data_IF_848088697446
#
_entry.id   IF_848088697446
#
_cell.length_a   1.000
_cell.length_b   1.000
_cell.length_c   1.000
_cell.angle_alpha   90.00
_cell.angle_beta   90.00
_cell.angle_gamma   90.00
#
_symmetry.space_group_name_H-M   'P 1'
#
loop_
_entity.id
_entity.type
_entity.pdbx_description
1 polymer ?
#
# COMPACT_ATOMS: atom_id res chain seq x y z
N UNK A 1 12.23 4.09 -51.22
CA UNK A 1 12.10 3.16 -50.38
C UNK A 1 11.21 2.99 -48.80
N UNK A 2 9.48 2.90 -49.48
CA UNK A 2 9.37 2.91 -48.20
C UNK A 2 9.77 2.89 -46.66
N UNK A 3 9.96 3.63 -45.82
CA UNK A 3 10.05 3.48 -44.02
C UNK A 3 9.06 2.38 -43.87
N UNK A 4 10.01 1.25 -43.00
CA UNK A 4 8.63 0.39 -42.40
C UNK A 4 8.21 0.96 -40.95
N UNK A 5 7.44 1.73 -41.19
CA UNK A 5 6.96 1.68 -39.93
C UNK A 5 6.77 0.87 -38.98
N UNK A 6 7.58 1.22 -37.86
CA UNK A 6 7.50 0.16 -36.74
C UNK A 6 6.23 0.02 -36.35
N UNK A 7 5.65 -1.39 -36.70
CA UNK A 7 3.92 -1.40 -35.73
C UNK A 7 4.87 -1.35 -34.77
N UNK A 8 3.57 -0.40 -33.85
CA UNK A 8 4.45 -0.40 -31.92
C UNK A 8 3.67 -1.63 -31.35
N UNK A 9 4.68 -2.13 -30.29
CA UNK A 9 4.06 -3.42 -29.76
C UNK A 9 2.97 -3.09 -29.39
N UNK A 10 1.40 -3.70 -29.02
CA UNK A 10 0.27 -3.78 -28.30
C UNK A 10 0.18 -3.88 -27.10
N UNK A 11 0.49 -3.22 -25.50
CA UNK A 11 0.43 -4.23 -24.51
C UNK A 11 -1.00 -3.77 -23.57
N UNK A 12 -1.31 -4.57 -22.91
CA UNK A 12 -2.67 -4.79 -22.30
C UNK A 12 -2.11 -4.36 -20.78
N UNK A 13 -2.89 -3.10 -20.16
CA UNK A 13 -1.99 -2.70 -18.73
C UNK A 13 -3.41 -2.64 -17.77
N UNK A 14 -2.74 -2.75 -17.09
CA UNK A 14 -3.77 -1.91 -15.60
C UNK A 14 -3.23 -0.55 -14.98
N UNK A 15 -4.38 0.56 -15.80
CA UNK A 15 -3.82 1.71 -15.37
C UNK A 15 -4.49 2.36 -14.59
N UNK A 16 -4.29 3.78 -13.57
CA UNK A 16 -5.32 4.47 -13.42
C UNK A 16 -5.72 5.54 -14.24
N UNK A 17 -6.60 5.64 -14.61
CA UNK A 17 -7.43 6.79 -15.30
C UNK A 17 -7.84 7.54 -14.48
N UNK A 18 -8.01 9.07 -14.84
CA UNK A 18 -7.62 9.94 -14.30
C UNK A 18 -9.20 10.53 -14.58
N UNK A 19 -10.49 10.73 -14.05
CA UNK A 19 -11.87 10.40 -14.18
C UNK A 19 -12.45 12.12 -14.36
N UNK A 20 -11.89 13.05 -12.76
CA UNK A 20 -11.77 14.10 -12.85
C UNK A 20 -11.58 14.46 -12.33
N UNK A 21 -10.83 16.50 -12.19
CA UNK A 21 -10.21 16.93 -11.01
C UNK A 21 -11.20 18.14 -10.74
N UNK A 22 -10.78 18.53 -9.32
CA UNK A 22 -11.48 19.77 -9.13
C UNK A 22 -10.85 20.25 -7.70
N UNK A 23 -10.61 21.97 -7.68
CA UNK A 23 -10.14 22.49 -6.79
C UNK A 23 -11.45 23.55 -6.44
N UNK A 24 -11.52 22.79 -4.92
CA UNK A 24 -12.35 24.13 -4.36
C UNK A 24 -11.74 24.71 -3.02
N UNK A 25 -12.36 26.01 -2.60
CA UNK A 25 -11.79 26.61 -1.80
C UNK A 25 -13.24 26.58 -0.66
N UNK A 26 -13.09 25.97 0.86
CA UNK A 26 -13.64 26.21 1.71
C UNK A 26 -13.55 27.08 3.16
N UNK A 27 -14.54 27.94 3.60
CA UNK A 27 -13.90 28.49 4.44
C UNK A 27 -14.74 28.29 5.91
N UNK A 28 -13.99 27.78 7.12
CA UNK A 28 -14.65 26.96 8.14
C UNK A 28 -14.49 28.41 9.30
N UNK A 29 -15.40 28.74 9.91
CA UNK A 29 -16.18 29.91 10.36
C UNK A 29 -16.20 29.31 12.43
N UNK A 30 -15.74 29.57 12.62
CA UNK A 30 -15.74 29.14 14.22
C UNK A 30 -15.23 30.13 16.06
N UNK A 31 -15.81 29.97 16.57
CA UNK A 31 -15.39 30.76 17.77
C UNK A 31 -14.87 29.78 18.62
N UNK A 32 -14.14 29.50 19.43
CA UNK A 32 -13.21 29.40 20.62
C UNK A 32 -13.46 30.46 21.78
N UNK A 33 -14.05 29.57 23.24
CA UNK A 33 -13.79 30.00 24.17
C UNK A 33 -12.06 29.84 24.81
N UNK A 34 -11.55 30.87 25.04
CA UNK A 34 -10.13 30.96 25.28
C UNK A 34 -10.12 30.70 27.14
N UNK A 35 -9.40 29.69 27.57
CA UNK A 35 -9.24 29.39 29.15
C UNK A 35 -8.82 30.85 29.55
N UNK A 36 -8.07 31.64 28.93
CA UNK A 36 -7.76 32.66 29.93
C UNK A 36 -7.69 33.62 28.73
N UNK A 37 -8.46 35.00 29.12
CA UNK A 37 -8.91 36.63 28.00
C UNK A 37 -7.01 36.44 27.41
N UNK A 38 -7.49 37.05 26.25
CA UNK A 38 -6.51 37.26 25.42
C UNK A 38 -5.92 38.71 25.03
N UNK A 39 -5.16 39.44 25.10
CA UNK A 39 -4.63 40.34 24.15
C UNK A 39 -4.34 40.62 23.33
N UNK A 40 -3.41 39.35 22.59
CA UNK A 40 -3.05 39.23 20.85
C UNK A 40 -3.01 37.93 20.63
N UNK A 41 -3.58 37.27 19.87
CA UNK A 41 -2.96 35.72 18.88
C UNK A 41 -1.85 36.21 18.91
N UNK A 42 -0.29 35.17 19.58
CA UNK A 42 0.67 35.29 18.89
C UNK A 42 0.95 34.85 17.69
N UNK A 43 0.34 33.42 17.44
CA UNK A 43 0.94 32.70 16.62
C UNK A 43 -0.54 31.21 16.54
N UNK A 44 -0.58 30.47 15.53
CA UNK A 44 -1.61 29.56 14.80
C UNK A 44 -1.59 28.94 14.28
N UNK A 45 -0.44 27.66 14.58
CA UNK A 45 0.03 26.21 13.92
C UNK A 45 -1.46 25.43 13.75
N UNK A 46 -1.88 25.39 12.01
CA UNK A 46 -3.27 24.46 12.21
C UNK A 46 -2.28 23.12 10.64
N UNK A 47 -2.96 22.48 11.08
CA UNK A 47 -2.60 21.10 10.32
C UNK A 47 -4.11 20.57 9.84
N UNK A 48 -4.29 19.86 8.58
CA UNK A 48 -5.24 19.19 8.22
C UNK A 48 -4.81 17.35 8.41
N UNK A 49 -6.01 16.99 9.31
CA UNK A 49 -5.48 15.34 9.69
C UNK A 49 -6.98 15.02 9.33
N UNK A 50 -6.86 13.05 9.45
CA UNK A 50 -8.20 12.66 9.68
C UNK A 50 -8.64 12.72 8.68
N UNK A 51 -8.27 12.59 7.24
CA UNK A 51 -8.82 12.91 6.07
C UNK A 51 -9.85 11.88 5.70
N UNK A 52 -11.08 11.49 5.87
CA UNK A 52 -11.74 10.26 4.94
C UNK A 52 -12.43 10.93 3.53
N UNK A 53 -12.62 10.22 2.66
CA UNK A 53 -13.39 10.59 1.24
C UNK A 53 -14.31 9.42 0.89
N UNK A 54 -15.35 9.67 0.66
CA UNK A 54 -16.29 9.05 0.05
C UNK A 54 -16.79 9.49 -1.51
N UNK A 55 -16.39 8.68 -2.69
CA UNK A 55 -17.25 8.85 -3.77
C UNK A 55 -18.90 8.72 -3.79
N UNK A 56 -19.29 9.65 -4.21
CA UNK A 56 -21.09 8.99 -4.95
C UNK A 56 -20.94 10.02 -6.88
N UNK A 57 -22.06 9.36 -7.11
CA UNK A 57 -22.37 9.73 -8.31
C UNK A 57 -21.78 11.53 -8.45
N UNK A 58 -21.10 11.96 -9.67
CA UNK A 58 -20.24 13.46 -9.60
C UNK A 58 -20.06 13.90 -8.47
N UNK A 59 -19.77 13.05 -7.58
CA UNK A 59 -18.80 13.89 -6.50
C UNK A 59 -18.21 13.44 -5.85
N UNK A 60 -17.28 13.92 -4.81
CA UNK A 60 -16.46 13.56 -3.72
C UNK A 60 -16.83 14.41 -2.06
N UNK A 61 -17.56 13.21 -1.53
CA UNK A 61 -17.38 13.66 0.04
C UNK A 61 -15.88 13.67 1.01
N UNK A 62 -15.73 14.82 1.32
CA UNK A 62 -14.39 15.31 2.49
C UNK A 62 -14.63 15.33 3.74
N UNK A 63 -14.12 14.49 4.48
CA UNK A 63 -14.42 14.81 5.89
C UNK A 63 -13.14 14.35 6.38
N UNK A 64 -12.60 15.48 7.90
CA UNK A 64 -11.58 15.35 8.75
C UNK A 64 -11.02 16.58 9.71
N UNK A 65 -10.36 16.39 10.35
CA UNK A 65 -10.22 17.51 11.46
C UNK A 65 -9.12 18.13 10.57
N UNK A 66 -9.31 19.74 11.08
CA UNK A 66 -8.85 20.99 11.33
C UNK A 66 -7.73 20.97 12.67
N UNK A 67 -6.75 20.15 13.64
CA UNK A 67 -5.99 20.14 14.15
C UNK A 67 -4.90 21.92 14.54
N UNK A 68 -5.27 22.42 15.32
CA UNK A 68 -4.64 24.23 15.98
C UNK A 68 -3.92 24.11 17.36
N UNK A 69 -3.32 24.53 16.91
CA UNK A 69 -2.45 25.06 18.52
C UNK A 69 -2.08 26.04 18.08
N UNK A 70 -2.54 27.06 19.19
CA UNK A 70 -2.94 27.96 19.32
C UNK A 70 -2.25 28.96 20.75
N UNK A 71 -1.27 30.00 20.01
CA UNK A 71 -0.63 30.87 20.94
C UNK A 71 -1.07 32.31 20.96
N UNK A 72 -1.46 32.49 22.17
CA UNK A 72 -1.69 34.13 22.43
C UNK A 72 -0.88 34.10 24.06
N UNK A 73 -1.16 35.85 24.24
CA UNK A 73 -0.77 36.58 25.23
C UNK A 73 -1.94 36.68 26.07
N UNK A 74 -1.87 36.73 27.43
CA UNK A 74 -3.03 36.77 28.40
C UNK A 74 -3.29 38.04 29.14
N UNK A 75 -4.10 38.28 29.98
CA UNK A 75 -4.54 39.55 30.79
C UNK A 75 -2.70 39.41 31.68
N UNK A 76 -2.01 38.25 31.97
CA UNK A 76 -1.19 38.35 32.77
C UNK A 76 0.14 38.61 31.99
N UNK A 77 0.22 39.11 31.04
CA UNK A 77 1.94 38.96 29.91
C UNK A 77 2.01 37.60 29.99
N UNK A 78 1.45 36.82 30.16
CA UNK A 78 1.86 35.29 29.93
C UNK A 78 1.62 35.00 28.64
N UNK A 79 3.13 34.21 27.76
CA UNK A 79 2.36 33.33 26.59
C UNK A 79 1.29 31.87 27.17
N UNK A 80 0.11 31.74 26.46
CA UNK A 80 -0.61 30.54 27.09
C UNK A 80 -0.88 29.95 25.53
N UNK A 81 -1.10 28.80 25.99
CA UNK A 81 -1.28 27.66 24.63
C UNK A 81 -2.64 27.27 25.03
N UNK A 82 -3.44 26.93 23.90
CA UNK A 82 -4.45 26.07 24.22
C UNK A 82 -4.92 25.11 22.36
N UNK A 83 -5.02 23.95 22.69
CA UNK A 83 -5.28 22.84 20.94
C UNK A 83 -6.76 22.94 20.60
N UNK A 84 -7.08 23.05 19.66
CA UNK A 84 -8.32 23.03 19.34
C UNK A 84 -8.40 21.74 18.18
N UNK A 85 -9.88 21.34 17.92
CA UNK A 85 -9.63 20.51 17.28
C UNK A 85 -11.03 20.75 16.36
N UNK A 86 -11.70 20.94 15.31
CA UNK A 86 -12.61 21.43 14.47
C UNK A 86 -12.57 20.67 13.11
N UNK A 87 -13.70 19.42 13.69
CA UNK A 87 -14.65 18.34 12.21
C UNK A 87 -14.92 19.53 11.33
N UNK A 88 -14.65 19.24 10.12
CA UNK A 88 -15.39 19.88 8.75
C UNK A 88 -15.43 18.21 7.98
N UNK A 89 -17.08 18.97 6.70
CA UNK A 89 -17.35 18.00 6.44
C UNK A 89 -17.92 18.86 4.97
N UNK A 90 -17.49 18.57 3.64
CA UNK A 90 -17.64 19.13 2.56
C UNK A 90 -17.69 18.05 1.66
N UNK A 91 -18.40 18.73 0.06
CA UNK A 91 -18.08 18.21 -1.01
C UNK A 91 -17.83 18.97 -2.05
N UNK A 92 -16.94 17.96 -3.00
CA UNK A 92 -16.66 18.55 -4.59
C UNK A 92 -17.49 17.73 -5.41
N UNK A 93 -18.00 18.99 -6.61
CA UNK A 93 -18.48 18.03 -8.02
C UNK A 93 -17.47 17.98 -8.59
N UNK A 94 -17.42 16.45 -8.67
CA UNK A 94 -16.10 15.69 -9.54
C UNK A 94 -17.30 15.28 -11.21
N UNK A 95 -17.36 15.50 -12.14
CA UNK A 95 -18.43 14.85 -12.67
C UNK A 95 -17.72 13.30 -13.35
N UNK A 96 -18.32 12.72 -13.41
CA UNK A 96 -17.74 11.12 -14.06
C UNK A 96 -17.43 10.18 -13.03
N UNK A 97 -17.55 10.83 -11.80
CA UNK A 97 -17.02 10.19 -10.36
C UNK A 97 -18.70 8.98 -9.71
N UNK A 98 -18.02 7.70 -9.73
CA UNK A 98 -19.01 6.94 -9.44
C UNK A 98 -17.96 6.02 -7.40
N UNK A 99 -18.84 5.34 -7.41
CA UNK A 99 -18.81 4.96 -5.65
C UNK A 99 -17.97 3.64 -6.55
N UNK A 100 -16.92 3.86 -5.35
CA UNK A 100 -15.75 2.82 -5.37
C UNK A 100 -14.37 2.89 -6.29
N UNK A 101 -14.01 4.03 -6.77
CA UNK A 101 -13.51 4.95 -7.39
C UNK A 101 -12.26 5.33 -6.38
N UNK A 102 -10.98 5.34 -6.92
CA UNK A 102 -10.10 5.63 -6.02
C UNK A 102 -9.82 7.84 -6.06
N UNK A 103 -9.63 7.99 -4.98
CA UNK A 103 -9.29 9.73 -4.41
C UNK A 103 -8.09 10.02 -4.06
N UNK A 104 -7.46 10.99 -4.81
CA UNK A 104 -5.96 11.72 -4.26
C UNK A 104 -6.34 12.66 -3.64
N UNK A 105 -6.12 13.51 -2.86
CA UNK A 105 -6.85 14.32 -2.00
C UNK A 105 -5.41 15.58 -1.86
N UNK A 106 -5.50 16.67 -2.03
CA UNK A 106 -4.20 17.86 -1.32
C UNK A 106 -5.14 18.96 -0.76
N UNK A 107 -4.87 18.89 0.76
CA UNK A 107 -5.59 19.76 1.34
C UNK A 107 -4.70 20.51 1.93
N UNK A 108 -5.02 22.40 1.75
CA UNK A 108 -4.20 23.10 2.25
C UNK A 108 -4.66 24.19 2.91
N UNK A 109 -4.12 24.64 4.04
CA UNK A 109 -4.62 25.97 4.88
C UNK A 109 -4.22 26.82 3.94
N UNK A 110 -4.77 27.80 3.49
CA UNK A 110 -4.42 29.26 2.53
C UNK A 110 -4.37 30.17 3.67
N UNK A 111 -5.03 30.63 4.61
CA UNK A 111 -5.31 31.52 5.68
C UNK A 111 -6.10 31.40 6.86
N UNK A 112 -5.49 31.55 7.94
CA UNK A 112 -6.08 32.05 9.17
C UNK A 112 -6.32 33.26 9.82
N UNK A 113 -7.80 33.71 9.54
CA UNK A 113 -8.09 35.39 9.76
C UNK A 113 -8.76 34.79 11.42
N UNK A 114 -8.03 35.77 12.30
CA UNK A 114 -8.64 35.70 13.68
C UNK A 114 -8.90 37.38 13.93
N UNK A 115 -9.68 36.72 15.39
CA UNK A 115 -10.12 38.23 15.78
C UNK A 115 -10.33 38.16 17.06
N UNK A 116 -10.39 38.47 18.20
CA UNK A 116 -10.59 38.50 19.83
C UNK A 116 -11.22 39.59 20.07
N UNK A 117 -12.64 39.00 20.12
CA UNK A 117 -14.09 39.65 20.94
C UNK A 117 -13.69 39.24 22.64
N UNK A 118 -15.27 39.68 22.56
CA UNK A 118 -16.05 39.60 24.57
C UNK A 118 -14.84 40.02 25.00
N UNK A 119 -13.84 41.18 25.20
CA UNK A 119 -12.87 41.59 25.89
C UNK A 119 -11.58 40.35 25.87
N UNK A 120 -11.55 39.77 24.83
CA UNK A 120 -10.61 38.29 24.84
C UNK A 120 -10.59 37.22 25.37
N UNK A 121 -12.28 36.81 25.76
CA UNK A 121 -12.18 35.64 26.27
C UNK A 121 -12.77 34.78 24.84
N UNK A 122 -13.07 35.00 23.87
CA UNK A 122 -13.81 34.53 22.58
C UNK A 122 -12.70 34.58 21.73
N UNK A 123 -11.86 33.85 20.66
CA UNK A 123 -11.45 33.57 19.65
C UNK A 123 -12.04 33.39 18.57
N UNK A 124 -12.65 35.04 17.60
CA UNK A 124 -13.42 34.26 16.08
C UNK A 124 -12.16 34.30 15.23
N UNK A 125 -12.74 33.14 14.72
CA UNK A 125 -11.87 32.52 13.08
C UNK A 125 -12.24 32.61 12.42
N UNK A 126 -11.37 32.28 11.38
CA UNK A 126 -12.35 31.70 9.90
C UNK A 126 -10.80 31.53 9.03
N UNK A 127 -10.56 30.32 8.91
CA UNK A 127 -10.19 29.38 8.28
C UNK A 127 -10.18 28.73 7.17
N UNK A 128 -9.43 29.35 5.97
CA UNK A 128 -9.35 28.81 4.74
C UNK A 128 -9.24 27.70 4.31
N UNK A 129 -9.59 26.94 3.46
CA UNK A 129 -9.07 25.26 3.15
C UNK A 129 -9.23 25.91 1.76
N UNK A 130 -8.22 25.24 1.09
CA UNK A 130 -8.31 24.33 -0.27
C UNK A 130 -7.78 22.83 -0.33
N UNK A 131 -9.00 22.66 -1.27
CA UNK A 131 -9.29 21.07 -1.81
C UNK A 131 -8.96 21.05 -3.10
N UNK A 132 -7.27 20.54 -3.52
CA UNK A 132 -7.16 19.73 -5.12
C UNK A 132 -7.67 18.33 -5.13
N UNK A 133 -8.34 18.07 -5.52
CA UNK A 133 -9.51 16.43 -5.44
C UNK A 133 -8.97 15.73 -6.79
N UNK A 134 -8.72 14.98 -6.95
CA UNK A 134 -8.64 13.65 -8.55
C UNK A 134 -9.10 12.64 -8.09
N UNK A 135 -10.18 12.43 -8.87
CA UNK A 135 -10.85 10.60 -9.06
C UNK A 135 -10.06 9.88 -10.24
N UNK A 136 -9.41 8.91 -9.46
CA UNK A 136 -9.23 7.58 -10.38
C UNK A 136 -9.75 6.67 -10.61
N UNK A 137 -10.22 6.33 -11.81
CA UNK A 137 -10.74 4.60 -11.71
C UNK A 137 -9.62 3.97 -12.44
N UNK A 138 -9.18 2.54 -12.12
CA UNK A 138 -8.31 1.79 -12.55
C UNK A 138 -9.08 0.69 -13.74
N UNK A 139 -8.47 0.95 -14.91
CA UNK A 139 -9.06 0.35 -16.04
C UNK A 139 -8.07 -0.64 -16.46
N UNK A 140 -8.46 -1.24 -17.62
CA UNK A 140 -7.29 -2.84 -18.91
C UNK A 140 -7.40 -1.51 -19.85
N UNK A 141 -6.28 -1.24 -20.07
CA UNK A 141 -6.54 -0.20 -22.02
C UNK A 141 -4.84 -1.08 -22.48
N UNK A 142 -5.16 -1.49 -23.70
CA UNK A 142 -4.70 -1.76 -24.92
C UNK A 142 -4.00 -0.96 -25.33
N UNK A 143 -2.48 -0.75 -25.03
CA UNK A 143 -1.59 0.87 -25.00
C UNK A 143 -0.88 0.14 -26.55
N UNK A 144 -0.26 1.70 -27.24
CA UNK A 144 0.43 1.06 -28.01
C UNK A 144 1.82 1.58 -27.30
N UNK A 145 3.14 0.84 -27.73
CA UNK A 145 4.61 0.81 -26.62
C UNK A 145 5.22 1.60 -28.10
N UNK A 146 6.18 2.51 -27.77
CA UNK A 146 7.07 3.26 -28.69
C UNK A 146 7.82 5.00 -28.50
N UNK A 147 7.24 5.85 -28.69
CA UNK A 147 8.51 6.70 -28.28
C UNK A 147 7.46 7.79 -27.17
N UNK A 148 7.83 7.35 -26.26
CA UNK A 148 7.23 8.38 -24.96
C UNK A 148 7.77 8.00 -23.80
N UNK A 149 6.98 8.72 -22.84
CA UNK A 149 7.87 8.49 -21.16
C UNK A 149 8.03 6.77 -20.74
N UNK A 150 8.62 6.62 -20.47
CA UNK A 150 8.90 5.26 -20.01
C UNK A 150 8.11 5.12 -18.65
N UNK A 151 7.18 4.33 -18.26
CA UNK A 151 6.55 4.02 -17.37
C UNK A 151 6.57 2.82 -16.33
N UNK A 152 6.68 2.83 -15.66
CA UNK A 152 6.20 1.57 -14.56
C UNK A 152 4.22 1.51 -14.80
N UNK A 153 4.46 0.41 -15.18
CA UNK A 153 3.05 -0.34 -15.54
C UNK A 153 2.83 -1.84 -14.98
N UNK A 154 1.20 -2.30 -14.68
CA UNK A 154 1.16 -3.56 -14.71
C UNK A 154 0.61 -4.38 -15.86
N UNK A 155 1.45 -5.06 -16.59
CA UNK A 155 0.51 -5.80 -17.60
C UNK A 155 0.07 -6.98 -17.51
N UNK A 156 -1.11 -7.18 -18.12
CA UNK A 156 -2.07 -7.66 -18.17
C UNK A 156 -1.35 -9.08 -18.52
N UNK A 157 -0.80 -10.43 -17.67
CA UNK A 157 -0.83 -11.62 -18.21
C UNK A 157 -2.03 -12.52 -18.62
N UNK A 158 -2.93 -12.32 -18.10
CA UNK A 158 -4.32 -12.85 -17.98
C UNK A 158 -4.91 -12.76 -17.02
N UNK A 159 -6.58 -13.31 -17.22
CA UNK A 159 -7.64 -13.90 -16.09
C UNK A 159 -8.56 -14.76 -16.58
N UNK A 160 -9.02 -15.34 -15.86
CA UNK A 160 -9.48 -16.25 -15.62
C UNK A 160 -10.89 -16.49 -14.22
N UNK A 161 -12.14 -16.82 -14.26
CA UNK A 161 -13.00 -16.78 -13.22
C UNK A 161 -13.15 -18.51 -12.96
N UNK A 162 -13.22 -19.36 -11.83
CA UNK A 162 -13.50 -20.26 -11.58
C UNK A 162 -14.56 -20.57 -10.64
N UNK A 163 -15.65 -21.93 -10.96
CA UNK A 163 -16.82 -22.39 -9.80
C UNK A 163 -16.28 -22.93 -8.84
N UNK A 164 -16.11 -22.98 -7.83
CA UNK A 164 -15.84 -24.37 -6.75
C UNK A 164 -17.06 -24.40 -5.90
N UNK A 165 -17.15 -25.84 -5.59
CA UNK A 165 -17.92 -26.19 -4.24
C UNK A 165 -17.36 -26.84 -3.28
N UNK A 166 -17.58 -25.87 -2.11
CA UNK A 166 -17.19 -26.57 -1.25
C UNK A 166 -17.97 -26.94 0.14
N UNK A 167 -18.31 -28.38 -0.57
CA UNK A 167 -19.16 -29.10 1.04
C UNK A 167 -18.39 -29.34 2.43
N UNK A 168 -19.61 -29.17 3.28
CA UNK A 168 -19.31 -29.60 5.05
C UNK A 168 -20.31 -30.15 5.28
N UNK A 169 -20.41 -31.02 6.45
CA UNK A 169 -21.46 -31.52 7.33
C UNK A 169 -20.89 -30.84 8.74
N UNK A 170 -21.50 -29.74 9.41
CA UNK A 170 -21.16 -29.64 10.69
C UNK A 170 -22.69 -30.01 11.37
N UNK A 171 -22.11 -30.17 12.38
CA UNK A 171 -22.23 -30.97 14.12
C UNK A 171 -22.80 -29.80 15.01
N UNK A 172 -24.31 -29.34 14.80
CA UNK A 172 -25.03 -28.78 16.11
C UNK A 172 -24.72 -28.75 17.58
N UNK A 173 -24.06 -28.00 18.42
CA UNK A 173 -23.95 -27.85 19.61
C UNK A 173 -25.31 -28.04 20.15
N UNK A 174 -26.24 -27.42 20.01
CA UNK A 174 -27.73 -27.40 19.65
C UNK A 174 -28.73 -27.90 19.32
N UNK A 175 -29.60 -29.18 19.28
CA UNK A 175 -30.55 -29.77 17.98
C UNK A 175 -31.20 -28.61 17.47
N UNK A 176 -31.31 -28.38 16.35
CA UNK A 176 -31.87 -27.36 15.88
C UNK A 176 -33.47 -28.23 15.15
N UNK A 177 -34.52 -27.23 15.24
CA UNK A 177 -35.68 -27.63 14.54
C UNK A 177 -35.61 -26.92 12.98
N UNK A 178 -34.98 -25.56 12.42
CA UNK A 178 -35.19 -25.05 11.62
C UNK A 178 -33.50 -23.93 11.32
N UNK A 179 -32.73 -24.33 10.23
CA UNK A 179 -32.28 -22.62 10.09
C UNK A 179 -32.67 -21.24 9.64
N UNK A 180 -32.28 -20.18 10.42
CA UNK A 180 -32.71 -19.26 10.17
C UNK A 180 -32.27 -18.40 9.12
N UNK A 181 -30.74 -18.56 9.26
CA UNK A 181 -30.01 -17.63 8.04
C UNK A 181 -28.55 -18.43 7.88
N UNK A 182 -27.76 -17.88 6.85
CA UNK A 182 -26.38 -18.55 6.74
C UNK A 182 -25.23 -17.38 5.89
N UNK A 183 -24.62 -16.81 6.42
CA UNK A 183 -24.34 -15.92 6.06
C UNK A 183 -22.21 -16.67 5.43
N UNK A 184 -21.88 -16.32 5.08
CA UNK A 184 -20.09 -16.65 4.12
C UNK A 184 -19.42 -15.46 3.94
N UNK A 185 -18.19 -15.48 4.11
CA UNK A 185 -17.10 -14.66 3.56
C UNK A 185 -16.06 -15.31 3.53
N UNK A 186 -15.15 -15.08 2.66
CA UNK A 186 -13.81 -16.19 2.12
C UNK A 186 -13.28 -15.19 2.89
N UNK A 187 -12.22 -15.28 3.81
CA UNK A 187 -10.92 -14.79 4.45
C UNK A 187 -9.50 -15.87 4.55
N UNK A 188 -8.27 -14.95 4.93
CA UNK A 188 -7.12 -15.37 4.77
C UNK A 188 -6.60 -16.22 3.36
N UNK A 189 -6.90 -15.83 2.52
CA UNK A 189 -6.57 -15.99 0.87
C UNK A 189 -4.90 -15.90 0.98
N UNK A 190 -3.95 -17.23 0.33
CA UNK A 190 -3.04 -17.09 0.13
C UNK A 190 -3.07 -17.76 -1.44
N UNK A 191 -1.77 -17.26 -2.23
CA UNK A 191 -2.15 -17.41 -3.42
C UNK A 191 -0.77 -17.87 -3.58
N UNK A 192 -0.19 -18.81 -4.70
CA UNK A 192 1.25 -19.23 -5.48
C UNK A 192 1.10 -19.16 -7.26
N UNK A 193 1.65 -18.47 -7.44
CA UNK A 193 1.77 -18.48 -9.08
C UNK A 193 2.86 -19.49 -9.16
N UNK A 194 2.52 -20.11 -10.03
CA UNK A 194 3.43 -21.22 -11.40
C UNK A 194 3.30 -21.40 -12.19
N UNK A 195 3.58 -22.23 -12.76
CA UNK A 195 3.69 -21.86 -14.38
C UNK A 195 2.05 -22.11 -15.28
N UNK A 196 2.01 -21.36 -15.88
CA UNK A 196 0.45 -21.43 -16.50
C UNK A 196 -1.20 -21.08 -15.39
N UNK A 197 -0.61 -21.47 -13.93
CA UNK A 197 -1.85 -21.31 -13.25
C UNK A 197 -1.48 -21.06 -11.83
N UNK A 198 -2.40 -20.60 -11.03
CA UNK A 198 -2.66 -19.84 -9.73
C UNK A 198 -3.40 -20.46 -8.88
N UNK A 199 -2.73 -21.36 -7.58
CA UNK A 199 -2.82 -21.96 -6.69
C UNK A 199 -3.29 -20.76 -5.79
N UNK A 200 -4.62 -21.22 -5.34
CA UNK A 200 -5.58 -20.35 -4.17
C UNK A 200 -5.74 -21.09 -3.02
N UNK A 201 -5.22 -20.74 -1.81
CA UNK A 201 -5.71 -21.43 -0.70
C UNK A 201 -6.74 -20.03 -0.06
N UNK A 202 -7.57 -20.67 1.03
CA UNK A 202 -8.58 -19.80 1.59
C UNK A 202 -9.23 -20.34 3.03
N UNK A 203 -9.85 -19.55 3.71
CA UNK A 203 -11.25 -20.66 4.47
C UNK A 203 -12.12 -19.62 4.14
N UNK A 204 -13.32 -20.49 4.19
CA UNK A 204 -14.75 -19.94 4.26
C UNK A 204 -14.78 -19.55 5.80
N UNK A 205 -15.32 -18.53 6.45
CA UNK A 205 -15.71 -18.11 7.39
C UNK A 205 -17.20 -17.62 7.53
N UNK A 206 -18.06 -18.72 7.77
CA UNK A 206 -19.55 -19.17 8.11
C UNK A 206 -20.26 -18.43 9.49
N UNK A 207 -21.37 -17.74 9.40
CA UNK A 207 -21.78 -17.76 10.49
C UNK A 207 -23.27 -18.39 10.24
N UNK A 208 -23.61 -19.41 11.17
CA UNK A 208 -24.68 -20.19 11.39
C UNK A 208 -25.69 -19.62 12.18
N UNK A 209 -27.46 -19.35 12.22
CA UNK A 209 -28.17 -18.89 12.81
C UNK A 209 -29.28 -19.83 12.86
N UNK A 210 -30.20 -20.09 13.85
CA UNK A 210 -30.48 -21.56 13.87
C UNK A 210 -31.59 -21.55 15.32
N UNK A 211 -32.74 -22.44 15.09
CA UNK A 211 -33.67 -22.53 16.34
C UNK A 211 -33.46 -23.59 17.02
N UNK A 212 -32.85 -23.93 17.83
CA UNK A 212 -32.76 -24.85 18.83
C UNK A 212 -34.25 -25.68 19.35
N UNK A 213 -34.36 -26.95 19.62
CA UNK A 213 -35.37 -27.44 20.65
C UNK A 213 -35.75 -26.85 21.90
N UNK A 214 -35.32 -26.05 22.49
CA UNK A 214 -35.35 -24.68 23.48
C UNK A 214 -36.36 -23.49 22.64
N UNK A 215 -36.59 -23.67 21.67
CA UNK A 215 -37.15 -22.55 20.60
C UNK A 215 -36.64 -21.34 21.23
N UNK A 216 -35.10 -21.46 21.41
CA UNK A 216 -34.28 -20.31 21.44
C UNK A 216 -33.48 -20.07 20.23
N UNK A 217 -33.11 -19.07 19.65
CA UNK A 217 -32.20 -18.70 18.59
C UNK A 217 -30.54 -18.96 19.22
N UNK A 218 -29.87 -19.58 18.29
CA UNK A 218 -28.35 -20.04 18.61
C UNK A 218 -27.62 -19.92 17.53
N UNK A 219 -26.50 -19.74 17.75
CA UNK A 219 -25.85 -19.13 16.30
C UNK A 219 -23.99 -20.21 16.91
N UNK A 220 -23.57 -20.54 15.40
CA UNK A 220 -22.52 -21.64 15.65
C UNK A 220 -21.69 -20.29 14.24
N UNK A 221 -20.19 -20.43 14.57
CA UNK A 221 -19.42 -20.33 13.46
C UNK A 221 -18.87 -21.03 13.01
N UNK A 222 -18.04 -21.17 11.97
CA UNK A 222 -17.39 -22.63 11.31
C UNK A 222 -16.34 -21.67 10.47
N UNK A 223 -15.29 -22.43 10.18
CA UNK A 223 -13.97 -22.17 9.29
C UNK A 223 -13.45 -23.46 8.53
N UNK A 224 -14.17 -23.32 7.24
CA UNK A 224 -14.26 -24.91 6.13
C UNK A 224 -13.05 -24.20 5.37
N UNK A 225 -11.46 -24.63 5.08
CA UNK A 225 -10.67 -24.63 4.47
C UNK A 225 -10.42 -25.04 3.29
N UNK A 226 -10.41 -24.28 1.64
CA UNK A 226 -10.20 -25.03 0.48
C UNK A 226 -9.40 -24.29 -0.13
N UNK A 227 -9.03 -25.25 -1.15
CA UNK A 227 -7.69 -24.79 -1.93
C UNK A 227 -8.40 -25.24 -3.38
N UNK A 228 -7.66 -24.67 -4.21
CA UNK A 228 -8.13 -24.48 -5.72
C UNK A 228 -7.54 -23.89 -6.63
N UNK A 229 -7.23 -24.17 -7.91
CA UNK A 229 -6.66 -23.54 -8.92
C UNK A 229 -7.24 -23.08 -10.24
N UNK A 230 -6.37 -22.09 -10.72
CA UNK A 230 -6.79 -21.52 -11.62
C UNK A 230 -6.16 -21.69 -12.42
N UNK A 231 -6.45 -21.77 -13.91
CA UNK A 231 -5.19 -22.01 -15.48
C UNK A 231 -5.09 -20.56 -15.62
N UNK A 232 -4.18 -19.92 -16.17
CA UNK A 232 -3.66 -18.47 -16.13
C UNK A 232 -2.81 -19.26 -17.27
N UNK A 233 -2.83 -18.84 -18.68
CA UNK A 233 -1.38 -19.27 -19.85
C UNK A 233 -0.89 -18.02 -19.76
N UNK A 234 0.39 -18.15 -19.68
CA UNK A 234 1.48 -17.06 -19.68
C UNK A 234 2.12 -16.67 -18.05
N UNK A 235 1.22 -16.80 -17.20
CA UNK A 235 1.69 -17.11 -15.65
C UNK A 235 2.73 -17.85 -15.14
N UNK A 236 4.28 -16.87 -14.56
CA UNK A 236 5.51 -17.19 -14.26
C UNK A 236 5.51 -17.18 -12.55
N UNK A 237 6.57 -17.87 -12.18
CA UNK A 237 6.49 -17.28 -10.73
C UNK A 237 6.99 -16.28 -10.56
N UNK A 238 6.65 -15.77 -9.38
CA UNK A 238 6.99 -13.99 -8.88
C UNK A 238 6.34 -13.25 -9.50
N UNK A 239 5.45 -13.23 -10.26
CA UNK A 239 4.62 -12.93 -10.86
C UNK A 239 3.59 -11.81 -10.03
N UNK A 240 2.54 -10.83 -10.21
CA UNK A 240 1.67 -10.18 -9.02
C UNK A 240 0.47 -10.98 -9.34
N UNK A 241 -0.88 -11.53 -8.42
CA UNK A 241 -2.05 -11.74 -8.56
C UNK A 241 -2.72 -11.29 -7.43
N UNK A 242 -4.51 -11.19 -8.01
CA UNK A 242 -5.12 -10.29 -7.43
C UNK A 242 -6.51 -11.41 -7.87
N UNK A 243 -7.09 -11.98 -6.68
CA UNK A 243 -7.92 -12.79 -6.54
C UNK A 243 -9.64 -11.68 -5.81
N UNK A 244 -10.37 -12.43 -6.50
CA UNK A 244 -11.50 -11.44 -5.99
C UNK A 244 -12.89 -12.84 -5.85
N UNK A 245 -12.78 -13.41 -4.43
CA UNK A 245 -13.93 -14.26 -4.71
C UNK A 245 -15.33 -13.64 -4.15
N UNK A 246 -16.10 -14.58 -4.78
CA UNK A 246 -17.37 -14.59 -4.44
C UNK A 246 -18.23 -15.59 -3.71
N UNK A 247 -18.71 -15.60 -2.62
CA UNK A 247 -20.05 -16.54 -2.51
C UNK A 247 -21.24 -16.31 -3.03
N UNK A 248 -21.59 -17.07 -4.12
CA UNK A 248 -22.78 -17.36 -5.12
C UNK A 248 -24.13 -17.59 -4.55
N UNK A 249 -23.39 -18.71 -3.88
CA UNK A 249 -24.92 -19.34 -3.35
C UNK A 249 -24.51 -20.32 -2.28
N UNK A 250 -25.21 -20.70 -0.86
CA UNK A 250 -24.93 -21.85 0.03
C UNK A 250 -26.47 -22.12 -0.16
N UNK A 251 -26.41 -23.76 -0.49
CA UNK A 251 -27.72 -24.50 0.11
C UNK A 251 -27.45 -25.85 1.37
N UNK A 252 -28.47 -25.49 1.86
CA UNK A 252 -28.16 -26.29 2.88
C UNK A 252 -29.44 -27.36 3.32
N UNK A 253 -29.21 -28.44 3.73
CA UNK A 253 -29.71 -29.56 4.38
C UNK A 253 -29.86 -30.04 5.78
N UNK A 254 -31.03 -29.74 6.80
CA UNK A 254 -30.97 -30.01 7.99
C UNK A 254 -31.13 -31.68 8.12
N UNK A 255 -30.68 -32.39 9.27
CA UNK A 255 -30.74 -33.73 8.84
C UNK A 255 -32.30 -33.78 10.34
N UNK A 256 -32.53 -35.19 9.65
CA UNK A 256 -34.09 -35.39 10.25
C UNK A 256 -34.04 -35.23 11.76
N UNK A 257 -32.98 -35.23 12.55
CA UNK A 257 -32.74 -35.43 14.12
C UNK A 257 -31.99 -34.51 14.55
N UNK A 258 -32.20 -33.01 13.77
CA UNK A 258 -31.87 -31.58 13.81
C UNK A 258 -30.29 -31.98 14.36
N UNK A 259 -29.59 -32.66 14.60
CA UNK A 259 -28.21 -32.45 14.86
C UNK A 259 -27.60 -32.16 14.42
N UNK A 260 -27.15 -32.04 12.19
CA UNK A 260 -26.38 -32.31 11.91
C UNK A 260 -26.68 -31.16 10.46
N UNK A 261 -25.84 -30.37 9.60
CA UNK A 261 -26.42 -29.58 8.40
C UNK A 261 -25.43 -29.79 7.52
N UNK A 262 -25.84 -30.06 6.72
CA UNK A 262 -25.32 -30.88 5.42
C UNK A 262 -25.03 -29.39 4.52
N UNK A 263 -24.09 -28.65 3.56
CA UNK A 263 -24.14 -27.34 3.40
C UNK A 263 -22.88 -27.58 1.79
N UNK A 264 -23.89 -27.34 0.94
CA UNK A 264 -22.89 -26.66 -0.32
C UNK A 264 -23.11 -25.79 -0.58
N UNK A 265 -21.59 -24.94 -0.87
CA UNK A 265 -21.52 -23.27 -0.74
C UNK A 265 -20.76 -23.18 -2.03
N UNK A 266 -20.86 -22.74 -2.82
CA UNK A 266 -20.30 -22.53 -4.33
C UNK A 266 -19.85 -21.14 -4.10
N UNK A 267 -18.62 -20.88 -4.42
CA UNK A 267 -17.80 -19.78 -4.27
C UNK A 267 -17.37 -19.63 -6.35
N UNK A 268 -17.64 -18.40 -6.67
CA UNK A 268 -16.98 -17.35 -7.96
C UNK A 268 -15.43 -16.76 -7.24
N UNK A 269 -14.37 -17.77 -7.60
CA UNK A 269 -12.64 -17.01 -8.09
C UNK A 269 -12.67 -16.55 -9.05
N UNK A 270 -12.58 -15.20 -9.08
CA UNK A 270 -12.43 -14.57 -10.20
C UNK A 270 -10.17 -14.32 -9.68
N UNK A 271 -9.60 -14.19 -11.28
CA UNK A 271 -7.92 -14.69 -10.99
C UNK A 271 -7.58 -13.58 -11.91
N UNK A 272 -6.75 -12.49 -11.57
CA UNK A 272 -6.02 -11.78 -12.70
C UNK A 272 -4.71 -11.41 -12.01
N UNK A 273 -3.80 -12.15 -13.20
CA UNK A 273 -2.22 -12.18 -13.35
C UNK A 273 -1.83 -10.67 -14.21
N UNK A 274 -0.88 -10.17 -13.17
CA UNK A 274 -0.39 -9.05 -13.46
C UNK A 274 1.53 -9.16 -13.80
N UNK A 275 2.35 -8.47 -14.58
CA UNK A 275 3.54 -8.20 -14.37
C UNK A 275 3.77 -6.63 -14.29
N UNK A 276 4.83 -6.43 -12.95
CA UNK A 276 5.28 -4.97 -13.25
C UNK A 276 5.91 -4.61 -14.23
N UNK A 277 5.81 -4.12 -14.99
CA UNK A 277 7.23 -3.41 -16.17
C UNK A 277 7.68 -2.32 -16.59
N UNK A 278 8.72 -2.27 -17.29
CA UNK A 278 8.87 -0.63 -17.69
C UNK A 278 8.68 -0.55 -18.99
N UNK A 279 7.70 0.25 -19.60
CA UNK A 279 7.52 0.33 -20.92
C UNK A 279 7.31 2.03 -21.46
N UNK A 280 7.58 1.69 -22.76
CA UNK A 280 7.75 3.17 -23.03
C UNK A 280 6.73 3.12 -24.07
N UNK A 281 5.27 4.03 -23.27
CA UNK A 281 4.17 4.41 -23.86
C UNK A 281 3.57 5.65 -25.07
N UNK A 282 3.34 5.57 -25.58
CA UNK A 282 3.03 6.69 -26.93
C UNK A 282 1.95 7.51 -26.69
N UNK A 283 2.24 8.37 -26.23
CA UNK A 283 1.00 9.87 -26.05
C UNK A 283 0.03 9.60 -27.37
N UNK A 284 -1.51 9.86 -26.82
CA UNK A 284 -2.22 9.96 -27.49
C UNK A 284 -3.60 11.23 -27.24
N UNK A 285 -4.71 10.31 -27.66
CA UNK A 285 -5.76 11.88 -27.27
C UNK A 285 -6.69 11.06 -26.37
N UNK A 286 -6.92 10.06 -26.24
CA UNK A 286 -7.70 9.04 -25.42
C UNK A 286 -7.41 9.04 -24.09
N UNK A 287 -8.01 7.93 -23.22
CA UNK A 287 -7.74 8.34 -21.64
C UNK A 287 -6.59 9.19 -21.07
N UNK A 288 -6.84 9.35 -20.32
CA UNK A 288 -5.98 10.38 -18.85
C UNK A 288 -5.14 9.53 -18.50
N UNK A 289 -4.23 8.94 -18.23
CA UNK A 289 -3.74 7.88 -17.37
C UNK A 289 -2.68 8.58 -15.97
N UNK A 290 -2.63 8.09 -15.07
CA UNK A 290 -1.61 9.27 -13.86
C UNK A 290 -0.98 7.52 -13.88
N UNK A 291 0.61 7.37 -14.78
CA UNK A 291 1.76 6.49 -14.07
C UNK A 291 2.92 7.17 -13.86
N UNK A 292 3.35 5.89 -12.85
CA UNK A 292 5.26 6.47 -12.80
C UNK A 292 5.66 6.54 -13.55
N UNK A 293 6.59 7.63 -14.54
CA UNK A 293 7.65 7.65 -15.22
C UNK A 293 8.90 7.39 -14.73
N UNK A 294 9.59 6.50 -15.07
CA UNK A 294 10.80 6.00 -14.67
C UNK A 294 12.28 7.20 -14.88
N UNK A 295 12.27 7.95 -14.46
CA UNK A 295 13.51 9.07 -14.69
C UNK A 295 14.66 8.69 -15.05
N UNK A 296 15.31 7.84 -13.96
CA UNK A 296 16.46 7.22 -14.06
C UNK A 296 16.70 6.37 -13.19
N UNK A 297 17.24 5.26 -13.36
CA UNK A 297 17.86 4.12 -12.25
C UNK A 297 19.62 3.93 -12.61
N UNK A 298 20.04 3.19 -11.49
CA UNK A 298 21.02 2.61 -10.89
C UNK A 298 21.63 2.09 -10.34
N UNK A 299 22.72 1.36 -9.82
CA UNK A 299 23.65 0.47 -9.02
C UNK A 299 24.43 0.74 -8.60
N UNK A 300 24.68 0.89 -7.08
CA UNK A 300 26.18 1.26 -6.94
C UNK A 300 26.40 -0.25 -5.91
N UNK A 301 27.87 -0.21 -6.22
CA UNK A 301 28.34 -1.13 -5.05
C UNK A 301 28.90 -0.58 -3.94
N UNK A 302 28.77 -1.00 -2.59
CA UNK A 302 29.61 -0.60 -1.33
C UNK A 302 30.63 -1.74 -1.34
N UNK A 303 31.34 -1.39 -0.20
CA UNK A 303 32.54 -2.19 0.58
C UNK A 303 32.05 -1.44 1.90
N UNK A 304 31.37 -2.86 3.17
CA UNK A 304 31.87 -2.20 4.27
C UNK A 304 32.50 -3.33 4.80
N UNK A 305 33.60 -3.04 5.42
CA UNK A 305 34.72 -3.62 6.62
C UNK A 305 34.92 -3.57 7.83
N UNK A 306 34.26 -4.43 8.77
CA UNK A 306 34.12 -4.10 10.30
C UNK A 306 35.07 -5.10 10.81
N UNK A 307 35.60 -5.32 12.12
CA UNK A 307 36.14 -6.01 12.65
C UNK A 307 35.51 -6.00 14.10
N UNK A 308 35.19 -7.24 14.73
CA UNK A 308 34.48 -7.52 16.01
C UNK A 308 34.89 -8.52 16.86
N UNK A 309 35.20 -7.73 18.07
CA UNK A 309 35.44 -9.05 18.81
C UNK A 309 34.39 -9.98 19.24
N UNK A 310 34.84 -11.76 18.74
CA UNK A 310 33.50 -12.32 19.42
C UNK A 310 33.56 -12.38 20.90
N UNK A 311 32.34 -12.76 21.40
CA UNK A 311 31.99 -13.10 22.58
C UNK A 311 33.00 -14.06 23.16
N UNK A 312 33.26 -14.70 22.59
CA UNK A 312 33.68 -16.69 22.80
C UNK A 312 34.97 -16.69 21.40
N UNK A 313 36.10 -16.92 22.18
CA UNK A 313 37.41 -17.30 21.23
C UNK A 313 36.87 -18.95 20.21
N UNK A 314 37.09 -18.39 19.41
CA UNK A 314 36.26 -19.19 17.79
C UNK A 314 37.51 -19.98 17.13
N UNK A 315 37.28 -21.20 17.03
CA UNK A 315 37.99 -21.71 16.50
C UNK A 315 37.75 -21.74 14.73
N UNK A 316 36.58 -21.57 13.97
CA UNK A 316 36.12 -21.22 13.13
C UNK A 316 35.04 -20.59 12.86
N UNK A 317 34.85 -19.74 11.67
CA UNK A 317 33.38 -19.05 11.15
C UNK A 317 32.93 -20.23 10.43
N UNK A 318 31.31 -20.51 11.05
CA UNK A 318 30.49 -21.73 10.29
C UNK A 318 29.83 -20.70 9.61
N UNK A 319 28.88 -19.47 9.53
CA UNK A 319 28.72 -18.99 8.80
C UNK A 319 28.32 -17.05 9.14
N UNK A 320 28.04 -16.26 8.15
CA UNK A 320 27.78 -14.99 8.23
C UNK A 320 26.58 -14.50 7.43
N UNK A 321 25.23 -14.36 7.71
CA UNK A 321 23.88 -13.92 6.60
C UNK A 321 24.34 -12.42 7.18
N UNK A 322 24.09 -11.59 6.38
CA UNK A 322 23.74 -10.16 6.26
C UNK A 322 22.38 -9.75 5.92
N UNK A 323 21.99 -9.22 6.10
CA UNK A 323 20.75 -7.78 5.64
C UNK A 323 20.73 -6.53 5.46
N UNK A 324 20.23 -5.70 4.74
CA UNK A 324 19.89 -4.41 4.68
C UNK A 324 18.71 -4.07 5.67
N UNK A 325 18.60 -3.32 6.70
CA UNK A 325 17.18 -2.91 7.35
C UNK A 325 17.59 -1.36 7.39
N UNK A 326 16.29 -0.95 7.68
CA UNK A 326 16.38 0.27 7.78
C UNK A 326 16.41 1.51 6.76
N UNK A 327 16.72 1.31 6.13
CA UNK A 327 16.86 1.91 4.90
C UNK A 327 15.44 3.17 4.43
N UNK A 328 16.65 4.43 4.38
CA UNK A 328 16.10 5.42 4.45
C UNK A 328 16.96 6.30 3.10
N UNK A 329 16.00 6.97 1.93
CA UNK A 329 16.78 7.16 1.00
C UNK A 329 15.67 8.67 0.86
N UNK A 330 16.70 9.64 0.39
CA UNK A 330 16.62 11.00 -0.14
C UNK A 330 16.94 11.50 -1.41
N UNK A 331 16.06 12.15 -2.09
CA UNK A 331 16.44 12.43 -3.51
C UNK A 331 17.07 14.05 -3.40
N UNK A 332 17.92 13.96 -4.16
CA UNK A 332 18.54 15.63 -4.17
C UNK A 332 19.06 15.35 -5.81
N UNK A 333 18.92 16.67 -6.27
CA UNK A 333 19.33 17.47 -7.48
C UNK A 333 20.61 15.90 -8.65
N UNK A 334 20.06 15.15 -9.35
CA UNK A 334 21.13 13.97 -9.70
C UNK A 334 21.10 13.22 -9.23
N UNK A 335 20.94 12.84 -7.58
CA UNK A 335 21.84 11.86 -6.92
C UNK A 335 20.48 11.62 -6.16
N UNK A 336 20.74 9.89 -5.44
CA UNK A 336 19.45 9.49 -3.84
C UNK A 336 20.88 9.24 -3.34
N UNK A 337 20.73 9.99 -1.81
CA UNK A 337 21.38 9.39 -0.51
C UNK A 337 20.37 8.42 0.00
N UNK A 338 21.23 7.44 0.27
CA UNK A 338 20.95 6.01 0.70
C UNK A 338 21.62 5.75 2.06
N UNK A 339 20.48 5.20 3.05
CA UNK A 339 21.12 5.38 4.31
C UNK A 339 20.64 4.11 5.19
N UNK A 340 21.20 3.11 5.87
CA UNK A 340 20.87 2.19 6.69
C UNK A 340 21.77 1.47 7.70
N UNK A 341 21.22 0.42 7.71
CA UNK A 341 22.07 -1.16 8.62
C UNK A 341 22.28 -1.86 7.87
N UNK A 342 23.49 -2.59 8.24
CA UNK A 342 24.17 -4.01 7.54
C UNK A 342 23.78 -4.91 8.79
N UNK A 343 22.70 -5.56 9.17
CA UNK A 343 22.04 -6.47 10.11
C UNK A 343 22.65 -7.91 9.65
N UNK A 344 24.20 -8.22 11.01
CA UNK A 344 24.90 -9.39 10.30
C UNK A 344 24.27 -10.66 11.50
N UNK A 345 23.99 -11.66 10.87
CA UNK A 345 24.07 -12.82 11.95
C UNK A 345 25.47 -13.66 11.90
N UNK A 346 26.20 -13.32 13.12
CA UNK A 346 27.40 -14.53 12.89
C UNK A 346 27.25 -15.97 13.74
N UNK A 347 27.32 -17.21 13.00
CA UNK A 347 27.51 -18.39 13.60
C UNK A 347 29.20 -18.61 13.58
N UNK A 348 29.70 -19.30 14.64
CA UNK A 348 30.84 -19.53 15.16
C UNK A 348 31.07 -20.62 16.05
N UNK A 349 31.81 -21.47 15.78
CA UNK A 349 32.64 -22.36 16.72
C UNK A 349 33.72 -22.41 18.04
N UNK A 350 33.40 -22.42 19.10
CA UNK A 350 34.22 -21.79 19.95
C UNK A 350 35.59 -22.84 20.62
N UNK A 351 36.00 -22.91 21.15
CA UNK A 351 37.21 -24.30 22.00
C UNK A 351 36.62 -24.84 22.08
N UNK A 352 35.56 -25.08 23.00
CA UNK A 352 34.57 -26.27 23.49
C UNK A 352 34.23 -27.21 22.76
N UNK A 353 34.08 -26.60 21.33
CA UNK A 353 33.20 -27.41 20.03
C UNK A 353 31.66 -26.99 20.32
N UNK A 354 31.59 -25.87 20.85
CA UNK A 354 29.94 -25.37 21.19
C UNK A 354 29.99 -24.40 20.08
N UNK A 355 28.56 -23.71 19.66
CA UNK A 355 28.07 -22.87 18.25
C UNK A 355 27.86 -22.09 18.86
N UNK A 356 28.12 -20.97 19.00
CA UNK A 356 28.00 -19.56 19.54
C UNK A 356 27.53 -18.72 18.48
N UNK A 357 26.61 -17.88 18.63
CA UNK A 357 25.59 -16.69 17.78
C UNK A 357 26.11 -15.73 18.50
N UNK A 358 26.36 -14.20 17.74
CA UNK A 358 26.70 -13.29 17.64
C UNK A 358 25.74 -11.92 16.86
N UNK A 359 25.44 -10.92 16.99
CA UNK A 359 24.58 -10.15 15.85
C UNK A 359 25.27 -8.77 15.55
N UNK A 360 25.64 -8.47 14.93
CA UNK A 360 26.18 -7.29 14.67
C UNK A 360 25.79 -6.28 13.73
N UNK A 361 25.09 -4.78 13.58
CA UNK A 361 24.68 -3.85 13.46
C UNK A 361 26.11 -3.14 13.12
N UNK A 362 25.67 -2.64 11.50
CA UNK A 362 27.04 -1.54 10.77
C UNK A 362 25.72 -0.43 10.41
N UNK A 363 25.92 0.90 10.76
CA UNK A 363 25.33 1.41 9.71
C UNK A 363 26.08 1.71 8.45
N UNK A 364 25.95 2.32 7.35
CA UNK A 364 26.15 2.26 6.35
C UNK A 364 25.55 3.66 5.58
N UNK A 365 26.19 4.40 4.33
CA UNK A 365 25.41 5.78 4.04
C UNK A 365 26.50 5.80 2.62
N UNK A 366 25.48 5.94 1.59
CA UNK A 366 25.96 6.21 0.47
C UNK A 366 25.17 6.81 -0.62
N UNK A 367 25.99 7.26 -1.58
CA UNK A 367 25.14 8.20 -2.97
C UNK A 367 24.91 7.36 -4.15
N UNK A 368 23.62 7.46 -4.71
CA UNK A 368 23.57 6.82 -6.01
C UNK A 368 23.57 7.57 -7.11
N UNK A 369 23.97 7.83 -8.01
CA UNK A 369 23.70 8.88 -9.16
C UNK A 369 23.06 8.37 -10.27
N UNK A 370 21.82 9.54 -10.13
CA UNK A 370 20.40 9.22 -11.04
C UNK A 370 20.53 10.23 -11.91
N UNK A 371 20.71 10.81 -12.72
CA UNK A 371 20.74 11.86 -13.58
C UNK A 371 19.14 12.39 -14.25
N UNK A 372 18.64 13.37 -13.60
CA UNK A 372 17.67 13.83 -13.44
C UNK A 372 16.44 14.15 -12.37
N UNK A 373 17.41 13.25 -11.47
CA UNK A 373 16.55 13.28 -10.24
C UNK A 373 16.25 14.55 -9.51
N UNK A 374 14.71 14.90 -8.84
CA UNK A 374 15.36 16.02 -8.43
C UNK A 374 14.39 15.67 -6.86
N UNK A 375 14.39 16.59 -5.93
CA UNK A 375 13.31 16.99 -4.73
C UNK A 375 12.27 16.15 -4.87
N UNK A 376 11.49 16.01 -3.69
CA UNK A 376 10.00 15.58 -3.74
C UNK A 376 9.61 13.99 -4.71
N UNK A 377 10.54 14.11 -5.45
CA UNK A 377 10.38 12.62 -6.29
C UNK A 377 10.21 11.19 -5.47
N UNK A 378 9.68 10.26 -5.69
CA UNK A 378 9.56 9.05 -5.42
C UNK A 378 10.65 8.41 -5.50
N UNK A 379 11.26 7.17 -4.83
CA UNK A 379 12.90 6.23 -4.85
C UNK A 379 12.53 5.21 -4.07
N UNK A 380 12.31 3.99 -5.42
CA UNK A 380 12.30 2.84 -4.59
C UNK A 380 13.99 2.36 -4.51
N UNK A 381 14.08 1.92 -3.44
CA UNK A 381 15.84 1.26 -3.05
C UNK A 381 15.77 -0.33 -2.53
N UNK A 382 16.49 -0.66 -3.89
CA UNK A 382 16.45 -2.91 -3.91
C UNK A 382 17.82 -2.75 -3.12
N UNK A 383 18.36 -2.69 -1.62
CA UNK A 383 19.56 -3.43 -1.46
C UNK A 383 20.09 -5.18 -1.57
N UNK A 384 20.75 -5.66 -2.15
CA UNK A 384 21.23 -6.56 -2.13
C UNK A 384 22.64 -7.10 -1.39
N UNK A 385 23.10 -8.23 -0.95
CA UNK A 385 24.26 -8.95 -0.78
C UNK A 385 24.76 -9.25 -1.38
N UNK A 386 25.92 -9.35 -2.17
CA UNK A 386 26.87 -9.96 -3.07
C UNK A 386 27.37 -10.97 -2.62
N UNK A 387 27.90 -10.35 -1.59
CA UNK A 387 29.75 -11.50 -0.74
C UNK A 387 29.70 -10.82 0.08
N UNK A 388 30.27 -12.02 0.93
CA UNK A 388 30.87 -11.76 2.43
C UNK A 388 31.95 -12.57 3.00
N UNK A 389 32.84 -11.97 3.23
CA UNK A 389 34.26 -12.55 3.35
C UNK A 389 34.40 -12.44 4.74
N UNK A 390 34.53 -13.37 5.26
CA UNK A 390 34.81 -13.79 7.41
C UNK A 390 36.57 -13.88 7.03
N UNK A 391 37.60 -13.32 7.90
CA UNK A 391 38.73 -13.48 8.41
C UNK A 391 39.01 -13.05 9.80
N UNK A 392 39.20 -14.52 10.76
CA UNK A 392 38.99 -14.96 11.89
C UNK A 392 40.63 -14.53 12.21
N UNK A 393 41.38 -14.06 13.31
CA UNK A 393 42.18 -13.73 13.65
C UNK A 393 43.26 -15.16 14.32
N UNK A 394 44.56 -14.81 14.42
CA UNK A 394 44.70 -16.34 14.61
C UNK A 394 44.25 -16.71 15.98
N UNK A 395 44.12 -16.17 17.29
CA UNK A 395 44.10 -16.31 18.56
C UNK A 395 42.51 -16.44 18.83
N UNK A 396 41.44 -16.12 18.03
CA UNK A 396 40.50 -16.51 17.74
C UNK A 396 39.40 -15.25 18.26
N UNK A 397 39.82 -14.84 18.39
CA UNK A 397 39.22 -13.19 19.23
C UNK A 397 38.85 -12.06 18.42
N UNK A 398 38.94 -11.94 16.97
CA UNK A 398 38.29 -10.82 16.35
C UNK A 398 38.25 -11.93 14.89
N UNK A 399 36.95 -10.96 14.26
CA UNK A 399 36.11 -11.46 13.44
C UNK A 399 36.32 -9.99 12.37
N UNK A 400 37.21 -9.83 11.65
CA UNK A 400 37.51 -9.19 10.11
C UNK A 400 36.04 -9.15 9.30
N UNK A 401 35.77 -8.59 8.53
CA UNK A 401 34.14 -9.15 7.58
C UNK A 401 34.60 -8.29 6.68
N UNK A 402 34.66 -8.36 5.34
CA UNK A 402 34.25 -7.84 3.67
C UNK A 402 32.58 -8.03 4.12
N UNK A 403 31.75 -6.77 3.74
CA UNK A 403 30.61 -7.48 3.00
C UNK A 403 30.61 -6.25 1.95
N UNK A 404 29.98 -6.86 0.47
CA UNK A 404 30.06 -6.02 -0.52
C UNK A 404 28.88 -6.41 -0.67
N UNK A 405 27.89 -5.10 -0.86
CA UNK A 405 26.20 -5.03 -1.16
C UNK A 405 26.31 -4.40 -2.29
N UNK A 406 25.65 -4.29 -3.44
CA UNK A 406 25.15 -3.44 -4.40
C UNK A 406 23.49 -2.70 -4.15
N UNK A 407 23.59 -1.44 -3.81
CA UNK A 407 22.37 -0.89 -3.91
C UNK A 407 21.86 0.20 -5.37
N UNK A 408 20.39 -0.99 -5.50
CA UNK A 408 20.22 -0.51 -6.85
C UNK A 408 18.99 0.44 -6.25
N UNK A 409 18.82 1.60 -7.09
CA UNK A 409 17.94 2.21 -7.19
C UNK A 409 17.22 3.51 -7.99
N UNK A 410 15.70 3.75 -8.13
CA UNK A 410 14.90 3.93 -9.21
C UNK A 410 14.73 5.22 -8.65
N UNK A 411 14.35 6.15 -9.42
CA UNK A 411 13.14 7.71 -8.80
C UNK A 411 12.72 7.64 -10.21
N UNK A 412 11.35 7.68 -9.83
CA UNK A 412 10.00 8.01 -9.87
C UNK A 412 9.60 9.49 -10.09
N UNK A 413 8.74 9.89 -11.00
CA UNK A 413 7.59 10.36 -10.99
C UNK A 413 6.13 10.61 -11.39
N UNK A 414 5.62 10.75 -10.72
CA UNK A 414 3.59 10.79 -11.19
C UNK A 414 3.47 11.48 -12.26
N UNK A 415 3.09 11.33 -13.36
CA UNK A 415 3.13 12.15 -14.51
C UNK A 415 1.40 11.77 -15.12
N UNK A 416 0.89 12.60 -15.83
CA UNK A 416 -0.40 12.59 -16.32
C UNK A 416 -0.02 12.85 -17.89
N UNK A 417 -0.45 11.85 -18.51
CA UNK A 417 -0.97 12.32 -20.21
C UNK A 417 -1.51 11.06 -20.84
N UNK A 418 -2.33 11.94 -22.00
CA UNK A 418 -3.09 10.97 -22.93
C UNK A 418 -2.50 10.10 -23.29
N UNK A 419 -2.80 8.22 -23.33
CA UNK A 419 -2.60 7.41 -23.74
C UNK A 419 -2.80 7.40 -25.59
N UNK A 420 -2.46 6.70 -26.26
CA UNK A 420 -3.12 5.90 -27.36
C UNK A 420 -3.87 4.90 -27.18
N UNK A 421 -5.19 4.70 -27.92
CA UNK A 421 -5.34 3.67 -27.04
C UNK A 421 -5.72 2.79 -28.71
N UNK A 422 -5.60 1.12 -28.57
CA UNK A 422 -6.31 0.77 -29.53
C UNK A 422 -7.79 -0.50 -29.26
N UNK A 423 -8.93 0.49 -29.54
CA UNK A 423 -10.14 0.03 -29.17
C UNK A 423 -10.24 -1.58 -29.80
N UNK A 424 -10.80 -2.40 -28.83
CA UNK A 424 -10.35 -3.77 -29.39
C UNK A 424 -11.25 -4.17 -30.44
N UNK A 425 -11.57 -3.17 -31.46
CA UNK A 425 -12.07 -3.71 -32.88
C UNK A 425 -11.51 -2.35 -33.16
N UNK A 426 -10.45 -2.28 -33.62
CA UNK A 426 -9.50 -0.99 -34.88
C UNK A 426 -10.42 -0.95 -35.86
N UNK A 427 -11.35 0.08 -36.35
CA UNK A 427 -11.77 0.51 -37.44
C UNK A 427 -10.99 1.49 -38.28
#
# INVERSE_FOLDING_TARGET
>A
MPELQQVGVLELIKAPVVIGENVVQRMEVTDLTLDMPAIKVRDINAVVSDIQTDVIEDKVIIQGIIHKQIFYVGTDDIIHHQAEDIAFSTFIDVPGAEPGMEVLIEPTIEHIVTKLVANGTILHQKVVLQFFVKVLSVQQLIVETGSGPLVKADRVIGENSVQTMVMNDVSLAVKAIKIVDISAEVMELDTEVIEDKVIIQGVVHKQLFYIGEDEVEHHQAEDIPFSEFVDIPGAEPGMNVQVHPAVEHIKQELSSDGNRVNQEIVLELFVKVTESVQINVVTGDDSLVMLPEVIGENTKQILSETTLALDQTAIKIKEITAVFEDINAVVINDKVIVQGIIHKQIFYVGEDNIEYHQAENVPFSTFVDVMGARPDMDVDVIPSVAFIKPLLSHDGNLLTQKVIGDIFVKVTENIQFNVNEVGPYGI
#
